data_IF_083832142207
#
_entry.id   IF_083832142207
#
_cell.length_a   1.000
_cell.length_b   1.000
_cell.length_c   1.000
_cell.angle_alpha   90.00
_cell.angle_beta   90.00
_cell.angle_gamma   90.00
#
_symmetry.space_group_name_H-M   'P 1'
#
loop_
_entity.id
_entity.type
_entity.pdbx_description
1 polymer ?
#
# COMPACT_ATOMS: atom_id res chain seq x y z
N UNK A 1 4.09 1.13 27.39
CA UNK A 1 3.68 2.05 27.26
C UNK A 1 2.14 1.44 27.15
N UNK A 2 0.66 2.40 27.31
CA UNK A 2 -0.21 1.61 27.65
C UNK A 2 -0.97 1.60 26.37
N UNK A 3 -1.75 0.93 26.13
CA UNK A 3 -2.71 0.83 24.38
C UNK A 3 -3.74 1.57 24.71
N UNK A 4 -4.35 1.72 26.01
CA UNK A 4 -5.83 2.23 26.66
C UNK A 4 -5.96 3.10 25.85
N UNK A 5 -5.25 3.90 24.91
CA UNK A 5 -5.48 5.52 24.19
C UNK A 5 -5.41 6.56 25.37
N UNK A 6 -4.87 6.61 26.83
CA UNK A 6 -5.22 7.73 27.04
C UNK A 6 -4.07 8.55 27.06
N UNK A 7 -2.96 8.59 26.66
CA UNK A 7 -1.53 8.95 26.17
C UNK A 7 -1.15 8.58 25.08
N UNK A 8 -1.05 9.75 24.51
CA UNK A 8 -0.76 9.97 22.95
C UNK A 8 0.73 9.74 22.77
N UNK A 9 1.82 9.31 22.15
CA UNK A 9 3.05 9.56 21.99
C UNK A 9 2.80 10.96 20.68
N UNK A 10 3.15 12.34 21.15
CA UNK A 10 3.99 13.69 20.25
C UNK A 10 5.04 13.48 19.73
N UNK A 11 6.02 13.35 20.57
CA UNK A 11 7.20 13.52 20.64
C UNK A 11 8.26 12.02 21.06
N UNK A 12 9.03 11.94 20.38
CA UNK A 12 9.78 10.45 20.53
C UNK A 12 11.81 11.18 20.95
N UNK A 13 12.24 10.79 21.88
CA UNK A 13 13.78 10.95 21.74
C UNK A 13 14.52 9.43 22.28
N UNK A 14 14.79 9.18 21.08
CA UNK A 14 16.31 7.35 21.25
C UNK A 14 17.63 7.69 21.69
N UNK A 15 17.94 7.53 22.46
CA UNK A 15 18.94 7.63 23.41
C UNK A 15 20.04 6.66 23.07
N UNK A 16 20.89 6.66 22.06
CA UNK A 16 21.82 5.69 21.47
C UNK A 16 23.36 5.55 21.51
N UNK A 17 23.40 4.68 22.98
CA UNK A 17 24.78 4.84 23.13
C UNK A 17 25.47 3.36 22.95
N UNK A 18 25.12 2.74 22.05
CA UNK A 18 26.09 1.65 21.86
C UNK A 18 25.42 1.13 20.25
N UNK A 19 26.40 0.28 19.57
CA UNK A 19 26.20 -0.31 18.25
C UNK A 19 26.47 -1.95 18.27
N UNK A 20 25.48 -2.35 17.30
CA UNK A 20 25.93 -3.76 16.74
C UNK A 20 25.91 -3.50 15.26
N UNK A 21 27.73 -3.88 14.96
CA UNK A 21 27.91 -4.23 13.57
C UNK A 21 27.79 -5.06 12.74
N UNK A 22 27.72 -5.92 13.53
CA UNK A 22 26.77 -7.29 12.67
C UNK A 22 26.01 -8.09 13.74
N UNK A 23 25.12 -8.69 12.64
CA UNK A 23 24.03 -9.71 13.80
C UNK A 23 24.56 -10.80 14.77
N UNK A 24 24.38 -10.71 15.77
CA UNK A 24 25.22 -11.75 16.91
C UNK A 24 26.49 -11.23 17.40
N UNK A 25 26.62 -10.13 17.26
CA UNK A 25 28.17 -9.68 17.71
C UNK A 25 27.82 -8.65 19.16
N UNK A 26 28.61 -8.71 19.71
CA UNK A 26 28.86 -8.20 20.95
C UNK A 26 28.33 -6.54 20.79
N UNK A 27 27.18 -6.13 21.41
CA UNK A 27 27.49 -4.61 21.86
C UNK A 27 28.76 -3.87 22.12
N UNK A 28 28.93 -2.96 21.15
CA UNK A 28 30.40 -1.89 21.66
C UNK A 28 29.38 -0.51 21.60
N UNK A 29 30.30 -0.08 23.00
CA UNK A 29 29.74 1.37 22.94
C UNK A 29 29.94 2.45 21.80
N UNK A 30 29.16 3.41 21.37
CA UNK A 30 29.65 4.29 20.46
C UNK A 30 31.11 5.20 20.77
N UNK A 31 31.85 6.11 20.14
CA UNK A 31 32.69 6.93 20.38
C UNK A 31 32.06 8.26 20.70
N UNK A 32 30.90 8.36 20.30
CA UNK A 32 30.13 9.65 20.60
C UNK A 32 28.30 9.44 20.56
N UNK A 33 27.86 9.59 22.05
CA UNK A 33 26.64 8.83 22.15
C UNK A 33 25.95 10.32 21.11
N UNK A 34 24.75 9.38 20.66
CA UNK A 34 23.77 10.19 19.73
C UNK A 34 22.24 10.43 20.22
N UNK A 35 21.41 11.50 19.80
CA UNK A 35 20.05 11.10 20.45
C UNK A 35 19.49 11.60 19.17
N UNK A 36 18.53 10.62 18.31
CA UNK A 36 17.94 10.69 17.81
C UNK A 36 16.19 11.20 17.76
N UNK A 37 15.48 12.11 17.43
CA UNK A 37 14.18 12.65 17.65
C UNK A 37 13.04 12.57 16.80
N UNK A 38 12.00 12.14 17.15
CA UNK A 38 10.64 11.96 16.14
C UNK A 38 9.82 12.81 16.77
N UNK A 39 9.59 13.90 16.00
CA UNK A 39 8.03 14.36 16.78
C UNK A 39 7.09 14.55 15.29
N UNK A 40 5.57 14.33 15.91
CA UNK A 40 4.46 14.38 14.87
C UNK A 40 4.14 15.54 15.29
N UNK A 41 4.00 16.29 13.87
CA UNK A 41 4.03 17.74 13.29
C UNK A 41 2.22 17.87 13.69
N UNK A 42 1.03 17.12 13.04
CA UNK A 42 0.03 17.03 13.11
C UNK A 42 -0.30 16.52 14.71
N UNK A 43 0.56 15.93 15.26
CA UNK A 43 -0.02 15.47 16.78
C UNK A 43 0.30 16.34 17.68
N UNK A 44 1.45 17.45 17.16
CA UNK A 44 1.70 18.26 17.77
C UNK A 44 0.82 19.94 17.86
N UNK A 45 0.30 20.02 16.56
CA UNK A 45 -0.42 20.76 16.22
C UNK A 45 -1.65 20.78 17.08
N UNK A 46 -2.12 19.20 17.06
CA UNK A 46 -3.57 19.14 17.43
C UNK A 46 -3.82 19.53 18.68
N UNK A 47 -2.56 18.97 19.61
CA UNK A 47 -2.20 19.71 21.34
C UNK A 47 -2.42 21.24 21.81
N UNK A 48 -1.57 21.90 20.87
CA UNK A 48 -1.33 22.74 20.86
C UNK A 48 -2.51 24.06 20.51
N UNK A 49 -3.40 23.22 19.99
CA UNK A 49 -4.86 23.69 19.90
C UNK A 49 -6.02 23.31 19.87
N UNK A 50 -5.38 22.54 21.11
CA UNK A 50 -6.80 21.85 21.76
C UNK A 50 -7.76 21.10 21.00
N UNK A 51 -7.10 20.55 19.80
CA UNK A 51 -8.05 20.08 18.66
C UNK A 51 -8.60 18.49 19.07
N UNK A 52 -9.25 17.66 18.53
CA UNK A 52 -9.54 16.29 19.19
C UNK A 52 -8.83 15.08 18.50
N UNK A 53 -8.40 16.09 17.30
CA UNK A 53 -8.20 15.11 15.75
C UNK A 53 -7.09 15.36 15.01
N UNK A 54 -6.69 14.99 14.36
CA UNK A 54 -5.54 15.42 13.05
C UNK A 54 -6.03 15.32 12.32
N UNK A 55 -7.41 15.20 12.19
CA UNK A 55 -8.27 15.56 10.66
C UNK A 55 -8.78 16.51 10.95
N UNK A 56 -8.51 17.48 12.18
CA UNK A 56 -9.26 18.25 12.71
C UNK A 56 -8.29 19.96 12.48
N UNK A 57 -7.15 19.84 11.65
CA UNK A 57 -6.12 20.46 11.50
C UNK A 57 -6.12 20.68 10.05
N UNK A 58 -5.34 21.53 9.78
CA UNK A 58 -4.20 22.11 8.20
C UNK A 58 -5.54 21.68 7.34
N UNK A 59 -4.47 21.03 6.51
CA UNK A 59 -4.73 21.03 4.72
C UNK A 59 -5.99 19.57 5.02
N UNK A 60 -5.87 18.26 5.73
CA UNK A 60 -6.29 17.05 6.51
C UNK A 60 -7.76 17.85 6.34
N UNK A 61 -8.33 18.95 7.39
CA UNK A 61 -9.86 19.18 7.36
C UNK A 61 -10.38 19.61 6.24
N UNK A 62 -9.59 20.59 5.48
CA UNK A 62 -9.84 21.33 3.94
C UNK A 62 -10.35 20.31 3.35
N UNK A 63 -9.53 18.63 3.06
CA UNK A 63 -9.97 17.71 2.59
C UNK A 63 -11.25 17.06 2.76
N UNK A 64 -11.37 16.84 4.35
CA UNK A 64 -12.96 16.38 4.90
C UNK A 64 -14.01 17.26 4.17
N UNK A 65 -13.37 18.29 4.24
CA UNK A 65 -14.57 19.33 4.14
C UNK A 65 -15.41 19.23 2.47
N UNK A 66 -14.09 19.25 1.62
CA UNK A 66 -14.20 18.94 0.16
C UNK A 66 -14.92 17.85 -0.10
N UNK A 67 -14.53 16.52 0.60
CA UNK A 67 -15.42 15.82 0.84
C UNK A 67 -16.63 15.32 1.02
N UNK A 68 -16.86 15.70 2.25
CA UNK A 68 -18.20 16.06 2.89
C UNK A 68 -19.06 17.41 1.73
N UNK A 69 -18.51 18.23 0.73
CA UNK A 69 -19.45 18.94 0.08
C UNK A 69 -19.91 17.91 -1.12
N UNK A 70 -19.24 16.33 -1.48
CA UNK A 70 -19.78 15.85 -2.47
C UNK A 70 -20.14 14.50 -2.33
N UNK A 71 -19.80 13.89 -0.91
CA UNK A 71 -20.30 13.14 -1.02
C UNK A 71 -21.60 12.47 -0.40
N UNK A 72 -22.58 11.50 -0.65
CA UNK A 72 -24.01 11.19 -0.18
C UNK A 72 -24.48 11.26 1.43
N UNK A 73 -23.25 10.66 2.10
CA UNK A 73 -23.13 10.11 3.23
C UNK A 73 -22.00 11.13 4.16
N UNK A 74 -23.02 11.95 5.27
CA UNK A 74 -22.00 12.89 6.12
C UNK A 74 -20.61 12.69 6.86
N UNK A 75 -19.49 12.86 6.98
CA UNK A 75 -18.38 12.38 7.73
C UNK A 75 -18.60 11.90 9.61
N UNK A 76 -19.69 12.30 10.15
CA UNK A 76 -19.96 12.07 11.37
C UNK A 76 -21.25 11.03 11.39
N UNK A 77 -21.58 10.83 10.48
CA UNK A 77 -23.08 10.26 10.52
C UNK A 77 -22.79 8.98 11.10
N UNK A 78 -21.82 8.14 10.77
CA UNK A 78 -21.53 6.77 11.85
C UNK A 78 -20.32 6.84 12.08
N UNK A 79 -19.28 5.81 12.48
CA UNK A 79 -18.20 5.09 12.67
C UNK A 79 -17.67 5.09 11.70
N UNK A 80 -18.11 4.36 10.63
CA UNK A 80 -18.00 3.82 9.08
C UNK A 80 -17.89 4.84 8.24
N UNK A 81 -18.39 6.28 8.33
CA UNK A 81 -18.57 7.04 7.07
C UNK A 81 -17.37 7.89 7.74
N UNK A 82 -17.17 8.08 8.98
CA UNK A 82 -15.73 8.78 9.96
C UNK A 82 -14.68 8.21 9.39
N UNK A 83 -14.49 6.66 9.62
CA UNK A 83 -13.23 5.95 8.98
C UNK A 83 -13.27 5.85 7.69
N UNK A 84 -13.73 5.95 6.91
CA UNK A 84 -14.13 6.10 5.42
C UNK A 84 -13.18 7.29 4.74
N UNK A 85 -14.03 8.68 5.34
CA UNK A 85 -13.32 9.70 4.86
C UNK A 85 -11.85 10.13 5.69
N UNK A 86 -11.72 9.45 6.86
CA UNK A 86 -9.85 9.56 6.95
C UNK A 86 -8.78 8.58 6.18
N UNK A 87 -9.55 7.58 5.97
CA UNK A 87 -8.73 6.18 4.92
C UNK A 87 -8.61 7.38 3.46
N UNK A 88 -9.61 7.94 2.64
CA UNK A 88 -9.60 8.41 1.46
C UNK A 88 -8.37 10.07 1.89
N UNK A 89 -8.85 11.05 2.88
CA UNK A 89 -7.57 11.93 2.95
C UNK A 89 -6.62 11.34 3.48
N UNK A 90 -6.62 10.50 3.91
CA UNK A 90 -4.51 9.93 4.50
C UNK A 90 -3.65 9.19 3.37
N UNK A 91 -4.93 8.58 2.84
CA UNK A 91 -4.18 7.27 1.59
C UNK A 91 -4.01 8.04 0.44
N UNK A 92 -4.72 8.88 0.10
CA UNK A 92 -4.71 9.94 -1.42
C UNK A 92 -2.89 10.79 -0.80
N UNK A 93 -3.14 11.54 -0.01
CA UNK A 93 -2.07 12.25 0.70
C UNK A 93 -0.57 11.01 0.63
N UNK A 94 -0.71 9.93 1.24
CA UNK A 94 0.06 8.88 0.67
C UNK A 94 0.59 8.81 -0.71
N UNK A 95 -0.71 8.13 -1.09
CA UNK A 95 0.20 8.12 -2.40
C UNK A 95 0.43 9.01 -3.36
N UNK A 96 0.07 10.33 -3.35
CA UNK A 96 0.18 11.77 -3.68
C UNK A 96 2.00 11.58 -3.75
N UNK A 97 2.11 11.11 -2.74
CA UNK A 97 3.84 11.59 -2.03
C UNK A 97 4.65 10.76 -2.69
N UNK A 98 4.21 8.86 -2.86
CA UNK A 98 4.59 8.03 -2.96
C UNK A 98 5.10 8.14 -4.93
N UNK A 99 3.74 8.54 -5.20
CA UNK A 99 3.83 8.62 -6.99
C UNK A 99 4.81 9.71 -7.59
N UNK A 100 4.88 11.05 -6.44
CA UNK A 100 4.97 12.05 -6.77
C UNK A 100 6.69 12.66 -6.70
N UNK A 101 7.42 11.21 -5.59
CA UNK A 101 8.16 11.79 -5.37
C UNK A 101 9.60 11.05 -6.37
N UNK A 102 11.04 11.86 -6.68
CA UNK A 102 11.97 11.77 -7.39
C UNK A 102 12.42 10.03 -8.20
N UNK A 103 12.36 9.51 -6.98
CA UNK A 103 11.95 7.96 -6.98
C UNK A 103 10.99 7.13 -6.54
N UNK A 104 9.78 7.85 -7.19
CA UNK A 104 8.47 7.21 -7.25
C UNK A 104 8.47 5.74 -7.62
N UNK A 105 7.12 4.83 -6.66
CA UNK A 105 7.34 3.65 -6.97
C UNK A 105 6.04 3.84 -7.45
N UNK A 106 5.28 2.97 -8.75
CA UNK A 106 4.44 2.62 -9.35
C UNK A 106 3.39 1.74 -8.38
N UNK A 107 2.51 1.61 -8.56
CA UNK A 107 1.18 0.21 -8.20
C UNK A 107 2.02 -1.21 -9.28
N UNK A 108 2.22 -1.86 -7.85
CA UNK A 108 2.43 -3.18 -8.77
C UNK A 108 1.84 -4.56 -7.64
N UNK A 109 2.46 -5.68 -7.82
CA UNK A 109 1.68 -6.57 -6.52
C UNK A 109 3.00 -6.81 -5.69
N UNK A 110 4.18 -6.38 -5.98
CA UNK A 110 5.01 -6.59 -5.06
C UNK A 110 5.53 -6.50 -4.64
N UNK A 111 6.09 -5.47 -3.22
CA UNK A 111 7.07 -4.81 -2.20
C UNK A 111 6.05 -3.66 -2.14
N UNK A 112 7.44 -2.18 -2.51
CA UNK A 112 6.57 -1.11 -1.99
C UNK A 112 5.27 -0.91 -2.98
N UNK A 113 5.32 -1.10 -3.95
CA UNK A 113 4.12 -0.78 -5.39
C UNK A 113 3.14 -1.86 -4.71
N UNK A 114 2.74 -2.68 -3.75
CA UNK A 114 1.62 -3.08 -3.52
C UNK A 114 1.34 -2.63 -2.65
N UNK A 115 1.95 -1.82 -1.31
CA UNK A 115 1.48 -0.92 -0.52
C UNK A 115 1.17 0.04 -0.87
N UNK A 116 1.33 0.96 -2.20
CA UNK A 116 0.74 1.86 -2.72
C UNK A 116 -0.15 1.49 -3.65
N UNK A 117 -0.80 0.28 -4.22
CA UNK A 117 -2.15 -0.09 -4.55
C UNK A 117 -2.81 -0.51 -3.54
N UNK A 118 -2.66 -0.84 -2.44
CA UNK A 118 -3.79 -1.03 -1.31
C UNK A 118 -4.06 0.18 -0.50
N UNK A 119 -3.41 1.22 -0.57
CA UNK A 119 -3.85 2.64 -0.41
C UNK A 119 -4.74 3.45 -1.22
N UNK A 120 -4.78 2.80 -2.53
CA UNK A 120 -5.40 3.57 -3.63
C UNK A 120 -7.02 2.90 -3.76
N UNK A 121 -6.87 1.38 -3.73
CA UNK A 121 -7.70 0.58 -3.96
C UNK A 121 -8.59 1.00 -2.32
N UNK A 122 -8.05 0.90 -1.40
CA UNK A 122 -8.99 1.50 -0.17
C UNK A 122 -9.47 2.54 -0.01
N UNK A 123 -8.84 3.46 -0.66
CA UNK A 123 -9.04 4.84 -1.38
C UNK A 123 -10.69 4.65 -1.84
N UNK A 124 -10.66 3.92 -2.73
CA UNK A 124 -11.65 3.76 -3.56
C UNK A 124 -13.05 2.97 -3.01
N UNK A 125 -12.23 1.99 -2.16
CA UNK A 125 -13.87 1.28 -1.42
C UNK A 125 -14.62 2.68 -0.59
N UNK A 126 -13.18 2.99 -0.04
CA UNK A 126 -14.16 4.05 1.27
C UNK A 126 -14.74 5.20 -0.22
N UNK A 127 -14.48 5.76 -1.33
CA UNK A 127 -15.24 6.35 -1.60
C UNK A 127 -16.73 6.01 -1.99
N UNK A 128 -16.61 4.76 -2.44
CA UNK A 128 -18.08 3.62 -3.14
C UNK A 128 -18.76 3.99 -1.67
N UNK A 129 -18.04 3.77 -0.35
CA UNK A 129 -19.16 3.20 1.13
C UNK A 129 -19.67 4.77 1.49
N UNK A 130 -19.38 5.58 1.03
CA UNK A 130 -19.91 7.43 1.49
C UNK A 130 -20.24 7.71 -0.08
N UNK A 131 -20.81 6.96 -1.16
CA UNK A 131 -20.89 7.60 -2.19
C UNK A 131 -20.22 9.16 -3.02
N UNK A 132 -19.12 9.02 -2.37
CA UNK A 132 -17.88 9.89 -3.59
C UNK A 132 -17.42 9.44 -4.43
N UNK A 133 -17.78 9.90 -5.50
CA UNK A 133 -17.14 9.67 -7.02
C UNK A 133 -15.62 10.27 -6.96
N UNK A 134 -15.09 8.63 -7.30
CA UNK A 134 -13.41 8.89 -7.64
C UNK A 134 -13.08 9.74 -8.80
N UNK A 135 -13.78 10.56 -9.73
CA UNK A 135 -13.37 11.66 -10.04
C UNK A 135 -12.88 12.73 -9.49
N UNK A 136 -13.27 12.93 -8.26
CA UNK A 136 -12.86 14.23 -7.71
C UNK A 136 -11.53 13.77 -7.10
N UNK A 137 -10.88 12.50 -7.10
CA UNK A 137 -9.69 12.08 -5.96
C UNK A 137 -8.59 13.03 -6.85
N UNK A 138 -8.61 13.52 -8.29
CA UNK A 138 -7.77 14.62 -8.83
C UNK A 138 -7.68 16.07 -7.76
N UNK A 139 -9.14 16.65 -7.55
CA UNK A 139 -9.29 17.67 -6.99
C UNK A 139 -8.76 17.36 -5.53
N UNK A 140 -8.46 16.43 -4.80
CA UNK A 140 -7.83 16.28 -3.67
C UNK A 140 -6.03 16.45 -3.74
N UNK A 141 -5.81 15.82 -4.96
CA UNK A 141 -4.45 15.57 -4.96
C UNK A 141 -3.73 16.75 -5.28
N UNK A 142 -4.68 17.54 -6.43
CA UNK A 142 -4.48 19.24 -6.18
C UNK A 142 -3.96 20.11 -5.31
N UNK A 143 -4.67 19.76 -4.01
CA UNK A 143 -5.19 20.33 -2.62
C UNK A 143 -4.09 20.12 -1.94
N UNK A 144 -3.63 18.80 -2.52
CA UNK A 144 -2.08 18.65 -1.53
C UNK A 144 -0.80 19.34 -1.83
N UNK A 145 -1.08 19.37 -3.27
CA UNK A 145 0.13 19.56 -4.10
C UNK A 145 0.30 21.32 -4.13
N UNK A 146 -0.90 21.84 -3.95
CA UNK A 146 -0.95 23.67 -3.78
C UNK A 146 -0.48 23.91 -2.16
N UNK A 147 -0.63 23.17 -1.05
CA UNK A 147 -0.55 23.20 -0.16
C UNK A 147 1.15 22.95 0.08
N UNK A 148 1.24 22.13 -0.57
CA UNK A 148 3.08 21.09 0.03
C UNK A 148 3.43 21.29 -1.27
N UNK A 149 3.56 22.17 -2.42
CA UNK A 149 4.42 21.69 -3.44
C UNK A 149 5.50 22.79 -3.36
N UNK A 150 5.66 23.37 -2.50
CA UNK A 150 6.76 24.71 -2.22
C UNK A 150 7.76 24.06 -1.71
N UNK A 151 7.27 22.91 -0.70
CA UNK A 151 8.17 22.36 0.22
C UNK A 151 8.64 21.47 -0.62
N UNK A 152 7.71 20.53 -1.05
CA UNK A 152 7.92 19.13 -1.67
C UNK A 152 8.52 19.61 -3.38
N UNK A 153 9.00 20.30 -3.96
CA UNK A 153 9.48 20.58 -4.87
C UNK A 153 9.10 19.04 -6.21
N UNK A 154 9.30 17.75 -5.70
CA UNK A 154 9.07 16.83 -6.89
C UNK A 154 7.67 16.42 -6.87
N UNK A 155 6.71 16.50 -5.68
CA UNK A 155 5.47 16.73 -5.96
C UNK A 155 4.65 17.41 -6.83
N UNK A 156 5.22 18.68 -6.89
CA UNK A 156 5.15 19.60 -7.72
C UNK A 156 5.10 19.38 -9.29
N UNK A 157 6.24 18.96 -9.31
CA UNK A 157 6.96 18.68 -10.78
C UNK A 157 6.62 17.82 -11.16
N UNK A 158 6.11 16.25 -10.47
CA UNK A 158 5.58 15.00 -10.84
C UNK A 158 3.90 15.08 -10.89
N UNK A 159 3.44 16.26 -10.52
CA UNK A 159 1.92 16.06 -10.10
C UNK A 159 0.83 15.54 -11.35
N UNK A 160 0.86 15.87 -12.96
CA UNK A 160 0.25 15.13 -13.99
C UNK A 160 0.56 13.58 -13.87
N UNK A 161 1.82 13.35 -13.56
CA UNK A 161 2.31 12.27 -14.05
C UNK A 161 1.39 11.26 -12.12
N UNK A 162 2.10 11.63 -11.25
CA UNK A 162 0.88 11.31 -10.01
C UNK A 162 -0.40 11.12 -10.13
N UNK A 163 -1.40 12.43 -10.67
CA UNK A 163 -2.59 11.81 -11.60
C UNK A 163 -2.76 10.82 -12.23
N UNK A 164 -1.94 10.78 -13.33
CA UNK A 164 -2.50 9.90 -14.43
C UNK A 164 -2.14 8.32 -13.72
N UNK A 165 -1.39 8.39 -12.94
CA UNK A 165 -0.81 6.89 -12.82
C UNK A 165 -2.10 6.85 -11.47
N UNK A 166 -2.33 7.17 -10.51
CA UNK A 166 -3.26 7.16 -9.58
C UNK A 166 -4.89 6.67 -10.51
N UNK A 167 -5.26 7.55 -11.14
CA UNK A 167 -6.36 7.69 -12.33
C UNK A 167 -6.05 5.94 -12.92
N UNK A 168 -5.36 5.46 -13.84
CA UNK A 168 -4.98 4.35 -13.86
C UNK A 168 -5.46 3.32 -13.24
N UNK A 169 -4.84 3.02 -11.83
CA UNK A 169 -4.86 2.29 -10.62
C UNK A 169 -6.49 2.40 -10.68
N UNK A 170 -7.64 3.62 -10.19
CA UNK A 170 -8.85 3.64 -9.92
C UNK A 170 -9.10 3.06 -11.07
N UNK A 171 -9.29 3.40 -11.65
CA UNK A 171 -10.22 2.94 -13.16
C UNK A 171 -10.06 1.39 -13.13
N UNK A 172 -8.62 0.85 -13.45
CA UNK A 172 -8.75 -0.62 -13.17
C UNK A 172 -9.34 -1.44 -12.47
N UNK A 173 -9.10 -0.73 -11.07
CA UNK A 173 -9.89 -1.45 -9.76
C UNK A 173 -11.18 -1.05 -9.66
N UNK A 174 -11.88 0.18 -10.05
CA UNK A 174 -13.32 0.11 -10.26
C UNK A 174 -13.80 -1.12 -11.09
N UNK A 175 -13.49 -1.40 -11.98
CA UNK A 175 -14.11 -2.14 -12.89
C UNK A 175 -13.68 -3.92 -11.96
N UNK A 176 -12.90 -4.15 -11.67
CA UNK A 176 -12.31 -5.28 -11.06
C UNK A 176 -13.29 -5.01 -9.48
N UNK A 177 -13.63 -4.13 -8.90
CA UNK A 177 -14.61 -3.96 -7.43
C UNK A 177 -15.98 -4.58 -7.66
N UNK A 178 -16.78 -4.54 -8.66
CA UNK A 178 -18.22 -4.73 -8.74
C UNK A 178 -18.15 -5.92 -9.13
N UNK A 179 -17.34 -6.88 -10.18
CA UNK A 179 -16.87 -8.28 -10.00
C UNK A 179 -16.59 -9.09 -8.72
N UNK A 180 -15.55 -8.70 -7.87
CA UNK A 180 -15.47 -8.82 -6.86
C UNK A 180 -16.51 -8.97 -5.57
N UNK A 181 -17.04 -7.85 -5.28
CA UNK A 181 -17.92 -7.86 -4.65
C UNK A 181 -19.35 -8.90 -4.84
N UNK A 182 -19.44 -8.79 -6.13
CA UNK A 182 -20.79 -10.29 -6.45
C UNK A 182 -20.05 -11.28 -6.23
N UNK A 183 -18.92 -11.89 -6.08
CA UNK A 183 -17.92 -12.75 -5.11
C UNK A 183 -17.84 -12.87 -4.35
N UNK A 184 -17.95 -11.98 -3.92
CA UNK A 184 -17.95 -11.91 -1.74
C UNK A 184 -19.57 -12.14 -1.69
N UNK A 185 -20.40 -11.63 -1.82
CA UNK A 185 -21.65 -11.96 -2.06
C UNK A 185 -22.06 -13.66 -2.11
N UNK A 186 -21.53 -13.97 -3.23
CA UNK A 186 -21.58 -15.48 -3.41
C UNK A 186 -21.18 -16.46 -2.27
N UNK A 187 -20.03 -15.92 -1.92
CA UNK A 187 -19.17 -16.53 -0.62
C UNK A 187 -19.98 -17.13 0.39
N UNK A 188 -20.50 -15.47 0.80
CA UNK A 188 -21.17 -15.52 1.79
C UNK A 188 -22.21 -16.05 1.88
N UNK A 189 -23.29 -16.12 0.79
CA UNK A 189 -24.39 -17.28 0.43
C UNK A 189 -24.35 -18.80 0.49
N UNK A 190 -23.08 -19.05 0.39
CA UNK A 190 -22.85 -20.20 0.24
C UNK A 190 -22.59 -20.72 1.62
N UNK A 191 -21.68 -20.20 2.47
CA UNK A 191 -21.88 -20.12 3.89
C UNK A 191 -22.87 -20.09 4.26
N UNK A 192 -23.70 -19.57 4.28
CA UNK A 192 -25.57 -19.13 4.79
C UNK A 192 -26.74 -20.86 4.77
N UNK A 193 -26.25 -21.13 3.07
CA UNK A 193 -26.39 -22.00 2.39
C UNK A 193 -26.50 -23.19 3.16
N UNK A 194 -25.05 -22.95 3.82
CA UNK A 194 -24.95 -24.59 4.16
C UNK A 194 -24.70 -24.67 5.79
N UNK A 195 -24.74 -23.52 6.47
CA UNK A 195 -25.08 -23.43 7.72
C UNK A 195 -26.68 -23.74 7.73
N UNK A 196 -27.67 -23.58 6.57
CA UNK A 196 -28.92 -24.21 6.92
C UNK A 196 -29.20 -25.39 6.61
N UNK A 197 -28.02 -26.04 5.64
CA UNK A 197 -28.29 -27.62 5.81
C UNK A 197 -27.43 -28.50 6.97
N UNK A 198 -26.66 -27.90 7.34
CA UNK A 198 -26.07 -28.27 8.78
C UNK A 198 -27.01 -28.41 10.01
N UNK A 199 -27.64 -27.25 10.20
CA UNK A 199 -28.98 -26.79 11.20
C UNK A 199 -29.68 -28.01 11.45
N UNK A 200 -30.08 -28.41 10.31
CA UNK A 200 -31.00 -29.81 10.14
C UNK A 200 -30.18 -31.07 10.21
N UNK A 201 -29.41 -31.31 10.18
CA UNK A 201 -28.47 -32.36 11.09
C UNK A 201 -27.82 -31.98 12.09
N UNK A 202 -28.30 -31.41 12.65
CA UNK A 202 -27.31 -30.88 14.26
C UNK A 202 -26.22 -30.59 14.44
N UNK A 203 -25.37 -29.87 12.74
CA UNK A 203 -24.10 -29.49 12.99
C UNK A 203 -24.04 -27.74 13.43
N UNK A 204 -22.91 -27.65 13.51
CA UNK A 204 -22.31 -26.00 13.16
C UNK A 204 -21.30 -25.75 12.59
N UNK A 205 -21.48 -24.16 11.71
CA UNK A 205 -20.66 -24.31 11.10
C UNK A 205 -20.15 -23.08 11.19
N UNK A 206 -18.77 -22.59 11.41
CA UNK A 206 -18.14 -21.50 12.22
C UNK A 206 -18.51 -20.34 10.97
N UNK A 207 -18.47 -19.21 11.34
CA UNK A 207 -18.87 -17.80 10.44
C UNK A 207 -17.33 -17.49 9.60
N UNK A 208 -16.66 -18.37 9.12
CA UNK A 208 -15.17 -18.67 8.65
C UNK A 208 -15.22 -18.06 7.04
N UNK A 209 -14.49 -17.46 6.25
CA UNK A 209 -14.25 -17.49 5.22
C UNK A 209 -13.17 -18.31 4.64
N UNK A 210 -13.07 -19.63 3.50
CA UNK A 210 -12.00 -20.09 3.76
C UNK A 210 -10.50 -19.59 3.34
N UNK A 211 -9.35 -19.96 3.50
CA UNK A 211 -7.95 -18.86 2.88
C UNK A 211 -8.27 -19.39 1.42
N UNK A 212 -8.73 -20.80 0.67
CA UNK A 212 -8.81 -20.70 -0.94
C UNK A 212 -9.90 -19.68 -1.64
N UNK A 213 -11.06 -19.52 -0.69
CA UNK A 213 -12.08 -18.20 -1.22
C UNK A 213 -11.38 -16.67 -1.12
N UNK A 214 -10.88 -16.25 0.16
CA UNK A 214 -9.73 -15.47 0.25
C UNK A 214 -8.98 -15.27 -1.37
N UNK A 215 -8.02 -15.86 -1.37
CA UNK A 215 -7.12 -16.50 -2.61
C UNK A 215 -7.89 -16.07 -3.64
N UNK A 216 -8.67 -16.43 -4.16
CA UNK A 216 -9.61 -16.36 -5.48
C UNK A 216 -10.00 -15.37 -5.83
N UNK A 217 -10.48 -14.55 -4.44
CA UNK A 217 -10.77 -13.03 -4.20
C UNK A 217 -9.39 -12.27 -4.89
N UNK A 218 -8.52 -12.32 -4.36
CA UNK A 218 -7.38 -11.84 -4.46
C UNK A 218 -6.68 -11.92 -6.30
N UNK A 219 -6.48 -13.20 -6.20
CA UNK A 219 -6.19 -13.49 -7.65
C UNK A 219 -6.60 -12.94 -8.74
N UNK A 220 -8.30 -13.49 -8.89
CA UNK A 220 -8.86 -13.90 -9.99
C UNK A 220 -9.68 -12.19 -10.14
N UNK A 221 -9.68 -11.56 -9.02
CA UNK A 221 -10.88 -10.55 -8.78
C UNK A 221 -9.62 -9.34 -8.82
N UNK A 222 -8.84 -9.45 -8.33
CA UNK A 222 -7.66 -8.72 -7.64
C UNK A 222 -8.23 -7.60 -6.41
N UNK A 223 -9.17 -8.69 -5.36
CA UNK A 223 -9.71 -7.90 -4.34
C UNK A 223 -8.70 -8.31 -3.15
N UNK A 224 -8.04 -7.27 -3.20
CA UNK A 224 -6.75 -7.10 -1.70
C UNK A 224 -7.36 -7.90 -0.24
N UNK A 225 -6.33 -8.74 0.19
CA UNK A 225 -6.82 -9.72 1.15
C UNK A 225 -7.69 -9.17 2.78
N UNK A 226 -7.06 -7.90 2.84
CA UNK A 226 -7.33 -6.54 3.85
C UNK A 226 -8.89 -6.57 3.62
N UNK A 227 -8.87 -6.25 2.19
CA UNK A 227 -10.57 -5.60 1.98
C UNK A 227 -11.29 -6.81 2.04
N UNK A 228 -10.89 -7.73 1.90
CA UNK A 228 -11.66 -9.25 1.65
C UNK A 228 -11.90 -9.21 3.49
N UNK A 229 -11.07 -9.61 4.45
CA UNK A 229 -11.21 -9.15 5.97
C UNK A 229 -12.12 -8.21 6.85
N UNK A 230 -11.75 -6.82 5.78
CA UNK A 230 -12.52 -5.86 6.53
C UNK A 230 -13.83 -6.11 6.14
N UNK A 231 -14.54 -6.71 5.20
CA UNK A 231 -15.76 -6.63 4.67
C UNK A 231 -16.05 -7.87 5.01
N UNK A 232 -15.76 -9.32 5.48
CA UNK A 232 -16.16 -10.20 6.31
C UNK A 232 -15.96 -10.06 7.83
N UNK A 233 -15.57 -8.81 8.22
CA UNK A 233 -15.91 -8.45 9.99
C UNK A 233 -17.18 -7.74 9.86
N UNK A 234 -17.23 -6.57 8.52
CA UNK A 234 -18.41 -6.02 8.81
C UNK A 234 -19.72 -6.75 8.66
N UNK A 235 -20.15 -7.93 8.22
CA UNK A 235 -20.66 -8.94 7.91
C UNK A 235 -20.65 -10.23 8.96
N UNK A 236 -19.66 -9.84 10.19
CA UNK A 236 -19.85 -10.94 11.48
C UNK A 236 -18.97 -12.44 10.62
N UNK A 237 -18.41 -12.26 9.92
CA UNK A 237 -17.49 -13.33 9.60
C UNK A 237 -16.39 -13.24 9.58
N UNK A 238 -14.97 -14.04 10.20
CA UNK A 238 -13.68 -13.78 10.11
C UNK A 238 -13.25 -14.44 8.71
N UNK A 239 -11.95 -14.62 8.76
CA UNK A 239 -11.09 -15.25 7.30
C UNK A 239 -9.86 -16.24 7.91
N UNK A 240 -10.40 -17.39 7.20
CA UNK A 240 -8.87 -17.93 7.14
C UNK A 240 -7.46 -17.30 6.84
N UNK A 241 -6.65 -17.06 7.62
CA UNK A 241 -5.31 -16.16 7.29
C UNK A 241 -4.37 -17.10 6.67
N UNK A 242 -4.36 -18.14 7.60
CA UNK A 242 -3.36 -19.49 7.14
C UNK A 242 -3.78 -20.30 6.23
N UNK A 243 -4.45 -20.35 5.96
CA UNK A 243 -5.11 -20.95 4.43
C UNK A 243 -4.88 -20.03 3.60
N UNK A 244 -5.36 -18.39 3.47
CA UNK A 244 -4.66 -17.79 2.31
C UNK A 244 -3.77 -17.74 1.97
N UNK A 245 -2.39 -17.61 3.30
CA UNK A 245 -1.36 -17.49 3.15
C UNK A 245 -0.44 -18.78 2.54
N UNK A 246 -1.37 -19.80 3.11
CA UNK A 246 -0.83 -21.22 2.04
C UNK A 246 -1.16 -21.09 0.75
N UNK A 247 -2.56 -20.86 0.44
CA UNK A 247 -3.04 -20.70 -0.76
C UNK A 247 -1.95 -19.51 -1.78
N UNK A 248 -1.63 -18.70 -1.16
CA UNK A 248 -0.56 -17.93 -1.85
C UNK A 248 1.00 -17.80 -2.36
N UNK A 249 1.39 -18.92 -1.13
CA UNK A 249 3.04 -19.47 -0.99
C UNK A 249 2.76 -20.36 -2.31
N UNK A 250 1.73 -21.15 -2.03
CA UNK A 250 1.31 -22.09 -3.59
C UNK A 250 1.38 -21.96 -4.77
N UNK A 251 0.78 -20.90 -5.07
CA UNK A 251 0.59 -20.00 -6.42
C UNK A 251 2.07 -19.47 -6.39
N UNK A 252 2.59 -18.57 -5.72
CA UNK A 252 4.32 -18.21 -5.86
C UNK A 252 4.79 -19.14 -6.44
N UNK A 253 4.71 -20.38 -5.33
CA UNK A 253 6.02 -21.48 -6.26
C UNK A 253 5.60 -21.89 -7.44
N UNK A 254 4.03 -22.40 -7.57
CA UNK A 254 3.94 -22.51 -9.03
C UNK A 254 4.27 -21.37 -10.42
N UNK A 255 4.25 -20.35 -10.09
CA UNK A 255 4.12 -19.06 -10.77
C UNK A 255 6.28 -19.01 -11.11
N UNK A 256 6.62 -19.36 -10.03
CA UNK A 256 7.92 -19.86 -10.21
C UNK A 256 8.47 -20.89 -10.92
N UNK A 257 7.97 -22.02 -10.92
CA UNK A 257 8.12 -22.89 -11.39
C UNK A 257 7.99 -22.98 -12.66
N UNK A 258 7.13 -22.22 -13.24
CA UNK A 258 6.38 -21.85 -14.42
C UNK A 258 7.36 -21.32 -15.22
N UNK A 259 8.35 -20.34 -14.65
CA UNK A 259 9.17 -18.89 -14.88
C UNK A 259 10.64 -19.84 -14.80
N UNK A 260 10.79 -20.35 -13.96
CA UNK A 260 12.03 -21.10 -13.59
C UNK A 260 12.61 -21.64 -15.22
N UNK A 261 12.07 -21.19 -16.35
CA UNK A 261 13.04 -21.57 -17.82
C UNK A 261 12.97 -20.17 -18.75
N UNK A 262 12.31 -19.29 -18.02
CA UNK A 262 11.93 -17.62 -19.05
C UNK A 262 12.99 -17.10 -18.40
N UNK A 263 13.17 -16.29 -17.39
CA UNK A 263 13.92 -15.18 -16.82
C UNK A 263 13.96 -15.41 -15.33
N UNK A 264 15.75 -15.56 -15.10
CA UNK A 264 16.60 -15.49 -14.13
C UNK A 264 16.77 -13.70 -13.87
N UNK A 265 16.53 -12.76 -13.05
CA UNK A 265 17.05 -11.40 -13.40
C UNK A 265 18.06 -11.98 -12.23
N UNK A 266 19.14 -10.37 -12.97
CA UNK A 266 20.26 -10.19 -12.06
C UNK A 266 21.97 -10.87 -12.68
N UNK A 267 22.50 -11.44 -11.68
CA UNK A 267 24.01 -12.35 -11.91
C UNK A 267 23.35 -13.79 -11.57
N UNK A 268 23.94 -14.55 -13.08
CA UNK A 268 23.23 -15.79 -13.29
C UNK A 268 24.53 -16.71 -12.07
N UNK A 269 26.10 -15.94 -11.62
CA UNK A 269 27.09 -16.44 -10.90
C UNK A 269 27.48 -15.53 -10.29
N UNK A 270 28.66 -15.94 -9.75
CA UNK A 270 29.77 -15.34 -8.94
C UNK A 270 31.36 -15.07 -9.71
N UNK A 271 31.56 -15.25 -11.42
CA UNK A 271 32.33 -15.47 -11.65
C UNK A 271 32.90 -14.11 -12.51
N UNK A 272 33.96 -14.28 -12.25
CA UNK A 272 34.82 -12.79 -12.80
C UNK A 272 34.01 -12.34 -13.93
N UNK A 273 33.95 -13.52 -15.48
CA UNK A 273 33.15 -12.87 -15.91
C UNK A 273 31.96 -12.51 -16.31
N UNK A 274 30.67 -12.61 -15.02
CA UNK A 274 29.98 -12.15 -14.78
C UNK A 274 30.04 -11.03 -14.38
N UNK A 275 30.95 -10.77 -13.20
CA UNK A 275 31.32 -9.54 -12.94
C UNK A 275 31.58 -8.26 -14.16
N UNK A 276 32.60 -8.80 -14.79
CA UNK A 276 32.87 -7.78 -15.97
C UNK A 276 31.63 -7.29 -16.93
N UNK A 277 31.29 -8.12 -17.24
CA UNK A 277 29.63 -8.02 -17.76
C UNK A 277 28.86 -7.08 -17.10
N UNK A 278 28.66 -7.11 -15.82
CA UNK A 278 27.86 -6.55 -14.80
C UNK A 278 28.62 -4.75 -14.75
N UNK A 279 30.10 -4.79 -14.11
CA UNK A 279 30.36 -3.59 -14.64
C UNK A 279 30.26 -2.92 -15.90
N UNK A 280 30.51 -3.55 -17.22
CA UNK A 280 30.07 -3.25 -18.54
C UNK A 280 28.61 -2.39 -18.05
N UNK A 281 27.64 -3.45 -17.79
CA UNK A 281 26.36 -2.86 -17.86
C UNK A 281 26.20 -1.37 -17.44
N UNK A 282 26.66 -1.35 -16.15
CA UNK A 282 26.54 -0.08 -15.71
C UNK A 282 27.35 1.17 -16.20
N UNK A 283 28.17 1.22 -17.21
CA UNK A 283 29.00 1.49 -17.96
C UNK A 283 28.15 2.00 -19.38
N UNK A 284 27.33 1.18 -20.03
CA UNK A 284 26.37 0.94 -21.04
C UNK A 284 25.41 1.98 -20.35
N UNK A 285 24.41 1.86 -19.36
CA UNK A 285 23.67 2.45 -18.87
C UNK A 285 23.93 4.14 -18.59
N UNK A 286 25.23 4.48 -17.85
CA UNK A 286 25.86 5.69 -18.28
C UNK A 286 26.12 6.22 -19.50
N UNK A 287 25.93 5.80 -20.12
CA UNK A 287 26.69 6.07 -21.78
C UNK A 287 25.27 6.43 -22.30
N UNK A 288 24.45 5.31 -22.40
CA UNK A 288 23.06 5.51 -22.60
C UNK A 288 22.21 6.96 -22.17
N UNK A 289 22.43 7.37 -21.02
CA UNK A 289 21.88 8.22 -20.36
C UNK A 289 22.61 9.40 -20.58
N UNK A 290 23.78 9.31 -20.89
CA UNK A 290 24.68 10.48 -21.36
C UNK A 290 24.06 11.23 -22.87
N UNK A 291 23.88 10.15 -23.17
CA UNK A 291 23.23 9.87 -25.36
C UNK A 291 21.77 10.55 -25.35
N UNK A 292 21.04 9.71 -24.63
CA UNK A 292 19.47 10.04 -24.52
C UNK A 292 18.65 10.56 -23.47
N UNK A 293 19.65 11.20 -21.85
CA UNK A 293 19.08 12.23 -20.86
C UNK A 293 18.65 10.80 -20.33
N UNK A 294 18.27 11.52 -18.61
CA UNK A 294 17.74 10.61 -17.63
C UNK A 294 16.49 9.77 -17.70
N UNK A 295 15.61 10.06 -18.68
CA UNK A 295 14.79 9.24 -19.32
C UNK A 295 14.97 7.72 -19.35
N UNK A 296 16.30 7.42 -19.84
CA UNK A 296 16.89 5.92 -19.91
C UNK A 296 16.60 4.92 -18.20
N UNK A 297 15.72 4.61 -18.15
CA UNK A 297 16.17 3.86 -16.82
C UNK A 297 15.83 2.19 -17.39
N UNK A 298 16.47 1.44 -16.37
CA UNK A 298 16.59 -0.11 -16.47
C UNK A 298 15.75 -0.56 -15.91
N UNK A 299 15.04 -1.64 -16.88
CA UNK A 299 13.51 -2.11 -16.46
C UNK A 299 14.45 -3.72 -15.73
N UNK A 300 15.20 -4.35 -16.09
CA UNK A 300 15.73 -5.35 -15.63
C UNK A 300 17.14 -5.53 -16.13
N UNK A 301 17.52 -6.78 -15.51
CA UNK A 301 19.04 -7.52 -17.02
C UNK A 301 18.90 -9.31 -16.40
N UNK A 302 19.72 -9.30 -16.83
CA UNK A 302 19.74 -10.62 -17.25
C UNK A 302 21.56 -11.30 -17.50
N UNK A 303 22.47 -11.29 -16.68
CA UNK A 303 23.98 -11.68 -16.87
C UNK A 303 24.27 -12.53 -16.88
N UNK A 304 24.64 -12.93 -17.60
CA UNK A 304 25.72 -14.77 -17.80
C UNK A 304 27.05 -14.27 -18.25
N UNK A 305 28.30 -15.18 -18.00
CA UNK A 305 29.54 -15.20 -18.52
C UNK A 305 29.35 -15.20 -20.34
N UNK A 306 28.60 -15.92 -20.75
CA UNK A 306 28.68 -15.62 -22.40
C UNK A 306 27.62 -14.04 -22.63
N UNK A 307 26.72 -13.20 -22.12
CA UNK A 307 26.10 -12.31 -22.43
C UNK A 307 25.48 -11.39 -21.15
N UNK A 308 25.02 -10.15 -21.36
CA UNK A 308 24.35 -9.68 -20.90
C UNK A 308 23.05 -9.00 -21.50
N UNK A 309 22.17 -8.96 -21.00
CA UNK A 309 21.00 -7.86 -21.38
C UNK A 309 20.37 -6.99 -20.00
N UNK A 310 20.20 -6.03 -20.79
CA UNK A 310 19.06 -5.03 -20.03
C UNK A 310 17.90 -4.52 -20.63
#
# INVERSE_FOLDING_TARGET
ACDCGKYIEIWNDVFMQYVVEKEGEKVKQLKKPNIDTGMGLERTVVILNGLKSVYDCGILKEVIDFISSKAKVKYLENENSKRSYRIIADHLRSALFILGDAHGVLPSNVGQGYILRRFIRRAVNCARNIGFETKYFENILNMYVDRHGEDYSDIKRNREFAISELNKEVEKFSKALEEGYKEFDKVINGIEKHKEFAKSKGEVVPNIISGKACFRLYDTFGFPFELTKELASERGYEVDEEGYKKAFEEHQEKSRTASAGTFKGGLADTSMASAHLHTATHLLMAGLRKMFGNGVMQKGSNITPERMRL
#
